data_IF_183079370423
#
_entry.id   IF_183079370423
#
_cell.length_a   1.000
_cell.length_b   1.000
_cell.length_c   1.000
_cell.angle_alpha   90.00
_cell.angle_beta   90.00
_cell.angle_gamma   90.00
#
_symmetry.space_group_name_H-M   'P 1'
#
loop_
_entity.id
_entity.type
_entity.pdbx_description
1 polymer ?
#
# COMPACT_ATOMS: atom_id res chain seq x y z
N UNK A 1 -3.40 -8.88 2.56
CA UNK A 1 -2.76 -9.55 1.64
C UNK A 1 -3.64 -10.36 0.70
N UNK A 2 -3.62 -10.63 -0.53
CA UNK A 2 -4.63 -11.77 -1.26
C UNK A 2 -4.26 -13.06 -0.34
N UNK A 3 -5.58 -13.80 0.78
CA UNK A 3 -5.03 -15.07 0.88
C UNK A 3 -4.68 -15.73 0.01
N UNK A 4 -3.59 -16.88 0.03
CA UNK A 4 -3.13 -18.19 -0.16
C UNK A 4 -4.02 -19.06 -0.02
N UNK A 5 -5.21 -19.77 -1.22
CA UNK A 5 -5.35 -20.86 -1.03
C UNK A 5 -5.04 -22.31 -1.90
N UNK A 6 -4.47 -23.24 -1.15
CA UNK A 6 -4.13 -24.19 -1.96
C UNK A 6 -5.17 -25.12 -2.77
N UNK A 7 -4.85 -25.26 -4.30
CA UNK A 7 -5.58 -25.98 -4.70
C UNK A 7 -5.47 -27.28 -5.78
N UNK A 8 -5.59 -28.41 -5.71
CA UNK A 8 -5.07 -30.27 -5.62
C UNK A 8 -4.19 -29.74 -7.03
N UNK A 9 -3.72 -29.35 -7.83
CA UNK A 9 -2.58 -29.10 -8.90
C UNK A 9 -1.17 -28.65 -8.30
N UNK A 10 -0.73 -28.05 -7.42
CA UNK A 10 0.48 -27.78 -7.04
C UNK A 10 1.46 -28.78 -7.14
N UNK A 11 2.74 -28.49 -7.64
CA UNK A 11 3.89 -29.65 -7.47
C UNK A 11 4.57 -28.69 -5.96
N UNK A 12 5.18 -30.04 -5.43
CA UNK A 12 6.14 -29.77 -3.83
C UNK A 12 7.06 -28.47 -4.98
N UNK A 13 7.37 -27.36 -4.26
CA UNK A 13 8.24 -26.76 -4.86
C UNK A 13 7.94 -25.22 -5.48
N UNK A 14 6.64 -25.34 -5.73
CA UNK A 14 6.15 -24.16 -6.53
C UNK A 14 5.82 -22.87 -5.39
N UNK A 15 7.40 -22.11 -5.69
CA UNK A 15 6.85 -20.17 -4.82
C UNK A 15 5.66 -20.11 -5.34
N UNK A 16 4.09 -20.09 -4.82
CA UNK A 16 3.55 -19.06 -5.42
C UNK A 16 2.99 -17.99 -4.61
N UNK A 17 3.94 -16.68 -5.41
CA UNK A 17 3.62 -15.37 -4.51
C UNK A 17 1.85 -14.96 -4.83
N UNK A 18 1.65 -14.68 -3.28
CA UNK A 18 0.28 -13.76 -3.34
C UNK A 18 0.16 -13.08 -4.75
N UNK A 19 -1.11 -12.97 -5.16
CA UNK A 19 -1.74 -12.26 -5.71
C UNK A 19 -1.46 -10.45 -5.32
N UNK A 20 -1.13 -9.38 -5.52
CA UNK A 20 -0.63 -8.39 -5.28
C UNK A 20 -1.50 -7.01 -5.97
N UNK A 21 -2.29 -6.00 -5.56
CA UNK A 21 -2.57 -5.06 -6.02
C UNK A 21 -2.03 -3.98 -5.73
N UNK A 22 -1.40 -2.95 -6.39
CA UNK A 22 -0.84 -2.02 -5.91
C UNK A 22 -1.21 -0.91 -6.66
N UNK A 23 -1.79 0.15 -5.67
CA UNK A 23 -2.48 1.50 -5.98
C UNK A 23 -1.46 2.09 -5.55
N UNK A 24 -0.73 2.81 -7.11
CA UNK A 24 0.56 4.17 -6.84
C UNK A 24 -0.36 5.34 -6.40
N UNK A 25 -0.61 5.62 -5.66
CA UNK A 25 -1.09 7.41 -5.76
C UNK A 25 0.21 8.46 -6.00
N UNK A 26 1.14 8.75 -6.12
CA UNK A 26 2.04 9.52 -6.71
C UNK A 26 3.26 9.03 -6.47
N UNK A 27 4.54 9.31 -6.89
CA UNK A 27 4.28 10.10 -8.27
C UNK A 27 3.81 8.63 -9.19
N UNK A 28 3.40 9.16 -11.11
CA UNK A 28 3.14 7.95 -11.95
C UNK A 28 2.26 7.38 -11.32
N UNK A 29 0.95 8.05 -11.28
CA UNK A 29 -0.58 7.42 -10.81
C UNK A 29 -0.90 6.20 -11.55
N UNK A 30 -0.71 5.00 -10.63
CA UNK A 30 -0.77 3.40 -11.64
C UNK A 30 -1.35 2.81 -10.75
N UNK A 31 -2.05 1.70 -11.71
CA UNK A 31 -2.96 0.63 -10.97
C UNK A 31 -1.80 -0.97 -11.37
N UNK A 32 -1.64 -1.44 -10.61
CA UNK A 32 -0.65 -2.69 -11.13
C UNK A 32 -1.40 -3.97 -10.17
N UNK A 33 -1.70 -5.03 -10.85
CA UNK A 33 -2.13 -6.10 -10.61
C UNK A 33 -1.27 -7.41 -10.90
N UNK A 34 -0.41 -7.92 -9.97
CA UNK A 34 0.96 -9.03 -9.64
C UNK A 34 -0.28 -10.45 -9.40
N UNK A 35 -0.18 -11.71 -10.66
CA UNK A 35 -1.14 -12.62 -10.34
C UNK A 35 -0.25 -13.53 -10.97
N UNK A 36 -0.76 -14.78 -11.15
CA UNK A 36 -0.20 -16.52 -11.39
C UNK A 36 -0.85 -16.69 -12.58
N UNK A 37 -0.26 -16.79 -13.50
CA UNK A 37 -0.56 -17.63 -14.77
C UNK A 37 -0.16 -18.86 -15.52
N UNK A 38 -0.96 -19.85 -15.76
CA UNK A 38 -0.29 -20.79 -16.31
C UNK A 38 0.17 -20.81 -17.64
N UNK A 39 1.09 -21.11 -17.76
CA UNK A 39 1.98 -21.21 -18.98
C UNK A 39 1.60 -22.27 -20.17
N UNK A 40 1.25 -22.20 -21.01
CA UNK A 40 0.59 -23.12 -22.58
C UNK A 40 1.74 -23.79 -22.37
N UNK A 41 1.02 -25.29 -21.85
CA UNK A 41 2.33 -26.52 -22.37
C UNK A 41 1.57 -27.55 -21.58
N UNK A 42 2.31 -28.60 -21.29
CA UNK A 42 1.72 -29.87 -20.86
C UNK A 42 2.21 -30.04 -19.59
N UNK A 43 2.94 -29.20 -19.12
CA UNK A 43 3.59 -29.08 -17.55
C UNK A 43 2.57 -28.24 -16.79
N UNK A 44 2.08 -28.13 -15.42
CA UNK A 44 1.78 -27.36 -14.69
C UNK A 44 2.76 -26.48 -13.82
N UNK A 45 2.95 -25.02 -14.86
CA UNK A 45 4.12 -24.40 -14.17
C UNK A 45 3.31 -23.03 -14.71
N UNK A 46 3.16 -22.47 -13.34
CA UNK A 46 2.60 -21.20 -13.16
C UNK A 46 3.91 -19.68 -13.07
N UNK A 47 3.57 -19.42 -13.93
CA UNK A 47 4.26 -17.85 -14.01
C UNK A 47 3.96 -16.53 -13.62
N UNK A 48 4.32 -15.59 -12.83
CA UNK A 48 3.96 -14.42 -12.28
C UNK A 48 4.05 -13.72 -13.16
N UNK A 49 2.55 -13.03 -13.98
CA UNK A 49 2.62 -12.23 -15.03
C UNK A 49 1.24 -10.46 -13.71
N UNK A 50 2.07 -9.62 -14.79
CA UNK A 50 1.38 -8.18 -14.37
C UNK A 50 0.44 -7.46 -15.36
N UNK A 51 -0.59 -6.90 -14.86
CA UNK A 51 -1.55 -6.20 -15.26
C UNK A 51 -1.01 -4.77 -15.28
N UNK A 52 -0.58 -3.69 -15.83
CA UNK A 52 -0.21 -2.41 -15.10
C UNK A 52 -0.98 -0.96 -16.09
N UNK A 53 -1.73 -0.54 -15.24
CA UNK A 53 -2.36 0.41 -15.88
C UNK A 53 -2.00 2.03 -15.33
N UNK A 54 -1.51 2.94 -16.00
CA UNK A 54 -0.73 4.28 -15.94
C UNK A 54 -1.24 5.02 -16.47
N UNK A 55 -1.57 6.13 -15.64
CA UNK A 55 -2.71 7.47 -16.43
C UNK A 55 -2.01 8.58 -17.26
N UNK A 56 -0.69 8.66 -16.94
CA UNK A 56 -0.37 9.69 -17.90
C UNK A 56 0.13 9.32 -19.35
N UNK A 57 0.25 7.54 -19.09
CA UNK A 57 0.45 6.76 -20.60
C UNK A 57 -0.80 6.51 -21.14
N UNK A 58 -2.34 6.81 -20.76
CA UNK A 58 -3.66 6.65 -21.17
C UNK A 58 -4.36 7.83 -21.70
N UNK A 59 -3.88 8.83 -20.82
CA UNK A 59 -4.81 10.17 -20.89
C UNK A 59 -3.53 11.55 -21.21
N UNK A 60 -2.67 11.30 -21.34
CA UNK A 60 -1.79 12.07 -21.83
C UNK A 60 -2.24 13.50 -21.30
N UNK A 61 -2.51 13.49 -20.09
CA UNK A 61 -3.03 14.42 -19.01
C UNK A 61 -2.52 14.25 -17.87
N UNK A 62 -2.06 15.50 -17.24
CA UNK A 62 -1.30 15.30 -15.54
C UNK A 62 -3.13 15.68 -15.14
N UNK A 63 -3.25 14.79 -13.52
CA UNK A 63 -4.31 14.99 -13.38
C UNK A 63 -4.28 16.47 -12.43
N UNK A 64 -5.75 16.75 -12.19
CA UNK A 64 -5.46 18.35 -11.67
C UNK A 64 -5.43 18.27 -10.03
N UNK A 65 -4.64 19.35 -9.63
CA UNK A 65 -4.28 19.81 -8.57
C UNK A 65 -5.08 19.26 -7.19
N UNK A 66 -4.45 18.37 -6.17
CA UNK A 66 -5.85 18.40 -4.96
C UNK A 66 -6.36 19.38 -4.74
N UNK A 67 -5.77 20.63 -4.41
CA UNK A 67 -6.46 21.80 -3.87
C UNK A 67 -7.79 22.18 -4.84
N UNK A 68 -7.42 22.25 -6.62
CA UNK A 68 -8.04 23.00 -7.24
C UNK A 68 -9.38 21.65 -7.52
N UNK A 69 -9.43 20.42 -7.23
CA UNK A 69 -10.48 19.75 -7.06
C UNK A 69 -11.12 19.87 -5.78
N UNK A 70 -10.40 19.86 -4.74
CA UNK A 70 -11.25 20.45 -3.30
C UNK A 70 -11.93 21.96 -3.28
N UNK A 71 -11.17 22.71 -3.79
CA UNK A 71 -11.89 24.56 -4.05
C UNK A 71 -12.84 24.05 -5.15
N UNK A 72 -13.15 23.29 -5.75
CA UNK A 72 -14.31 23.09 -6.80
C UNK A 72 -14.97 22.25 -5.83
N UNK A 73 -15.44 21.47 -5.19
CA UNK A 73 -16.08 20.76 -4.26
C UNK A 73 -16.99 21.09 -4.07
N UNK A 74 -15.96 22.41 -2.98
CA UNK A 74 -16.28 23.58 -1.78
C UNK A 74 -17.43 24.02 -2.42
N UNK A 75 -17.15 24.93 -3.95
CA UNK A 75 -18.17 25.81 -4.26
C UNK A 75 -19.11 24.95 -5.14
N UNK A 76 -19.29 23.70 -5.47
CA UNK A 76 -20.33 23.00 -6.06
C UNK A 76 -21.53 22.32 -4.42
N UNK A 77 -20.61 22.31 -3.64
CA UNK A 77 -21.29 21.94 -2.20
C UNK A 77 -21.31 20.54 -2.37
N UNK A 78 -20.49 19.83 -2.83
CA UNK A 78 -19.89 18.65 -2.52
C UNK A 78 -19.02 18.05 -1.64
N UNK A 79 -19.23 17.36 -0.49
CA UNK A 79 -18.92 16.75 0.56
C UNK A 79 -17.97 16.07 0.24
N UNK A 80 -17.77 14.91 -0.31
CA UNK A 80 -17.61 13.74 -0.57
C UNK A 80 -15.77 13.43 -0.47
N UNK A 81 -15.37 14.75 -0.89
CA UNK A 81 -13.55 14.14 -0.08
C UNK A 81 -13.40 15.08 0.76
N UNK A 82 -14.59 15.71 1.93
CA UNK A 82 -14.00 16.01 2.99
C UNK A 82 -14.32 15.18 4.17
N UNK A 83 -13.51 15.53 5.00
CA UNK A 83 -13.85 14.65 6.24
C UNK A 83 -14.81 14.83 7.14
N UNK A 84 -15.65 14.40 7.77
CA UNK A 84 -16.47 14.48 8.50
C UNK A 84 -16.18 14.45 10.29
N UNK A 85 -16.99 15.17 10.85
CA UNK A 85 -16.61 15.08 11.98
C UNK A 85 -16.47 14.31 13.01
N UNK A 86 -17.42 13.32 12.89
CA UNK A 86 -17.13 11.98 13.25
C UNK A 86 -15.61 11.10 13.00
N UNK A 87 -15.61 11.17 11.82
CA UNK A 87 -13.89 10.71 11.41
C UNK A 87 -13.15 11.41 12.16
N UNK A 88 -13.19 12.47 12.23
CA UNK A 88 -11.96 13.42 12.74
C UNK A 88 -11.88 12.88 14.02
N UNK A 89 -12.89 12.72 14.75
CA UNK A 89 -12.90 12.30 16.38
C UNK A 89 -12.52 10.93 16.48
N UNK A 90 -12.79 10.40 15.88
CA UNK A 90 -12.12 8.82 15.55
C UNK A 90 -10.65 8.63 15.45
N UNK A 91 -10.34 9.20 14.69
CA UNK A 91 -9.29 9.23 14.33
C UNK A 91 -8.35 10.23 15.73
N UNK A 92 -8.83 10.89 15.99
CA UNK A 92 -8.08 11.65 17.25
C UNK A 92 -8.40 10.86 18.45
N UNK A 93 -9.25 10.06 18.72
CA UNK A 93 -9.03 9.21 19.64
C UNK A 93 -8.30 7.99 19.69
N UNK A 94 -7.70 7.57 18.59
CA UNK A 94 -7.08 6.44 18.30
C UNK A 94 -5.11 6.95 18.28
N UNK A 95 -5.34 8.48 17.46
CA UNK A 95 -3.66 9.04 17.85
C UNK A 95 -3.55 9.29 19.51
N UNK A 96 -4.78 9.83 20.55
CA UNK A 96 -4.58 10.07 21.42
C UNK A 96 -3.86 9.30 22.16
N UNK A 97 -4.16 7.55 22.33
CA UNK A 97 -3.67 6.97 23.23
C UNK A 97 -1.78 6.74 23.05
N UNK A 98 -1.49 7.20 21.41
CA UNK A 98 -0.14 7.03 21.31
C UNK A 98 0.78 8.14 21.76
N UNK A 99 0.03 9.49 21.35
CA UNK A 99 0.79 10.80 22.13
C UNK A 99 0.75 10.83 23.82
N UNK A 100 -0.34 10.23 24.52
CA UNK A 100 -0.34 10.09 25.88
C UNK A 100 1.01 9.14 26.10
N UNK A 101 0.98 7.67 26.08
CA UNK A 101 1.98 7.50 25.93
C UNK A 101 3.41 7.83 25.99
N UNK A 102 3.74 8.16 24.89
CA UNK A 102 4.74 8.99 24.67
C UNK A 102 5.36 10.46 25.28
N UNK A 103 4.10 10.72 25.95
CA UNK A 103 4.39 12.14 26.90
C UNK A 103 4.37 11.14 28.26
N UNK A 104 4.04 10.07 28.83
CA UNK A 104 3.99 9.48 30.13
C UNK A 104 5.35 8.70 30.36
N UNK A 105 6.03 8.16 29.38
CA UNK A 105 7.15 7.34 28.97
C UNK A 105 8.29 7.97 28.35
N UNK A 106 9.02 9.10 28.92
CA UNK A 106 10.25 9.92 28.46
C UNK A 106 11.56 9.06 28.02
N UNK A 107 11.67 7.45 28.68
CA UNK A 107 12.29 6.07 28.40
C UNK A 107 11.92 5.20 27.37
N UNK A 108 11.15 5.97 26.29
CA UNK A 108 10.48 5.42 25.32
C UNK A 108 12.02 5.03 24.06
N UNK A 109 12.36 3.97 23.80
CA UNK A 109 13.67 3.96 22.71
C UNK A 109 12.80 4.56 21.75
N UNK A 110 13.86 5.41 21.14
CA UNK A 110 13.42 5.92 19.67
C UNK A 110 14.56 5.01 18.83
N UNK A 111 14.48 4.26 17.50
CA UNK A 111 14.81 3.63 16.78
C UNK A 111 15.62 4.41 15.96
N UNK A 112 17.05 5.14 15.51
CA UNK A 112 17.31 5.69 14.32
C UNK A 112 17.29 4.71 13.15
N UNK A 113 17.43 5.57 12.17
CA UNK A 113 17.60 5.18 11.08
C UNK A 113 18.17 6.67 9.94
N UNK A 114 19.33 6.12 8.92
CA UNK A 114 19.99 6.54 7.89
C UNK A 114 18.91 7.18 7.19
N UNK A 115 19.38 8.23 6.30
CA UNK A 115 18.84 9.54 6.08
C UNK A 115 18.98 8.74 4.58
N UNK A 116 17.57 8.60 4.00
CA UNK A 116 17.30 8.20 2.92
C UNK A 116 16.99 6.00 2.85
N UNK A 117 17.02 5.89 3.55
CA UNK A 117 16.48 4.53 4.22
C UNK A 117 15.12 4.41 3.81
N UNK A 118 14.80 3.20 4.36
CA UNK A 118 12.89 2.94 4.21
C UNK A 118 12.61 2.49 6.06
N UNK A 119 13.71 3.37 6.87
CA UNK A 119 13.27 3.46 7.99
C UNK A 119 14.23 2.32 9.29
N UNK A 120 13.79 2.52 10.69
CA UNK A 120 14.38 1.48 11.71
C UNK A 120 14.47 0.38 11.46
N UNK A 121 15.12 -0.93 11.81
CA UNK A 121 14.66 -2.20 11.58
C UNK A 121 13.77 -2.95 12.31
N UNK A 122 13.81 -1.76 13.43
CA UNK A 122 12.21 -2.43 14.44
C UNK A 122 11.02 -2.16 13.28
N UNK A 123 10.51 -1.69 12.39
CA UNK A 123 9.41 -1.19 11.39
C UNK A 123 9.53 -2.48 10.51
N UNK A 124 10.63 -3.47 10.65
CA UNK A 124 10.39 -4.67 9.75
C UNK A 124 10.21 -5.32 10.72
N UNK A 125 10.85 -5.49 11.62
CA UNK A 125 10.33 -6.92 13.02
C UNK A 125 9.05 -6.64 13.21
N UNK A 126 8.35 -5.23 13.29
CA UNK A 126 6.72 -4.83 13.58
C UNK A 126 6.11 -5.53 12.13
N UNK A 127 6.60 -6.04 11.01
CA UNK A 127 5.95 -6.65 10.42
C UNK A 127 5.91 -7.95 10.14
N UNK A 128 7.18 -8.36 10.77
CA UNK A 128 7.34 -10.33 10.46
C UNK A 128 6.53 -10.63 12.01
N UNK A 129 6.20 -9.92 13.10
CA UNK A 129 5.87 -10.40 13.95
C UNK A 129 4.22 -11.03 13.36
N UNK A 130 3.79 -10.61 12.17
CA UNK A 130 1.87 -10.69 11.37
C UNK A 130 2.61 -11.88 10.39
N UNK A 131 3.85 -12.38 10.36
CA UNK A 131 4.42 -13.10 8.64
C UNK A 131 4.39 -12.41 7.83
N UNK A 132 4.82 -11.18 7.28
CA UNK A 132 4.48 -9.90 6.32
C UNK A 132 5.74 -9.10 6.45
N UNK A 133 6.12 -8.85 5.25
CA UNK A 133 7.22 -8.12 5.17
C UNK A 133 6.41 -6.30 3.94
N UNK A 134 7.42 -5.60 4.64
CA UNK A 134 6.73 -4.33 3.96
C UNK A 134 7.14 -4.62 2.07
N UNK A 135 6.27 -4.22 1.20
CA UNK A 135 6.77 -4.32 -0.35
C UNK A 135 7.49 -2.54 -0.39
N UNK A 136 8.75 -2.73 -0.68
CA UNK A 136 9.51 -1.85 -0.99
C UNK A 136 9.10 -1.27 -2.89
N UNK A 137 8.72 -0.36 -3.12
CA UNK A 137 8.72 -0.04 -4.78
C UNK A 137 9.92 0.95 -4.55
N UNK A 138 10.94 -0.05 -5.33
CA UNK A 138 11.53 1.08 -5.99
C UNK A 138 11.68 2.30 -6.62
N UNK A 139 11.49 3.42 -6.02
CA UNK A 139 11.06 4.71 -6.49
C UNK A 139 12.03 5.57 -6.22
N UNK A 140 13.30 5.67 -6.57
CA UNK A 140 14.17 6.55 -7.00
C UNK A 140 13.66 7.47 -8.21
#
# INVERSE_FOLDING_TARGET
MFKHEWHKGHVEGDTLNPNRLTLRIQPDESIRLLFGLKIPGPEMVLQPNEMEFCYSKVFNAEPPEAYERLILDAILGDGTLFIRHDEVEASWKFVEGIIRVWEERPDIVIHPYRAGSWGPVAADDLMKADERSWIQTNGG
#
